data_IF_193291134534
#
_entry.id   IF_193291134534
#
_cell.length_a   1.000
_cell.length_b   1.000
_cell.length_c   1.000
_cell.angle_alpha   90.00
_cell.angle_beta   90.00
_cell.angle_gamma   90.00
#
_symmetry.space_group_name_H-M   'P 1'
#
loop_
_entity.id
_entity.type
_entity.pdbx_description
1 polymer ?
#
# COMPACT_ATOMS: atom_id res chain seq x y z
N UNK A 1 -21.81 17.11 -5.10
CA UNK A 1 -20.52 16.36 -4.62
C UNK A 1 -19.54 17.25 -5.11
N UNK A 2 -18.29 17.48 -5.47
CA UNK A 2 -17.13 18.10 -6.39
C UNK A 2 -16.85 16.76 -7.39
N UNK A 3 -16.43 17.08 -8.63
CA UNK A 3 -15.88 15.94 -9.49
C UNK A 3 -14.59 16.40 -9.89
N UNK A 4 -13.55 15.11 -9.66
CA UNK A 4 -12.30 15.10 -10.49
C UNK A 4 -12.44 14.44 -12.03
N UNK A 5 -11.65 15.23 -12.91
CA UNK A 5 -11.27 15.09 -14.16
C UNK A 5 -10.83 13.91 -14.36
N UNK A 6 -10.28 12.90 -14.67
CA UNK A 6 -9.62 12.07 -15.11
C UNK A 6 -9.39 11.89 -16.48
N UNK A 7 -7.85 11.92 -16.95
CA UNK A 7 -8.06 11.50 -18.72
C UNK A 7 -6.69 10.53 -19.09
N UNK A 8 -7.15 9.26 -19.94
CA UNK A 8 -6.31 8.29 -20.57
C UNK A 8 -5.21 9.22 -21.09
N UNK A 9 -4.18 9.06 -21.20
CA UNK A 9 -3.08 9.74 -21.78
C UNK A 9 -3.05 9.50 -23.30
N UNK A 10 -2.79 9.55 -24.04
CA UNK A 10 -2.81 9.75 -25.80
C UNK A 10 -1.30 8.62 -26.61
N UNK A 11 -0.29 8.69 -25.24
CA UNK A 11 0.25 7.78 -26.16
C UNK A 11 0.95 5.93 -25.22
N UNK A 12 0.77 4.96 -26.32
CA UNK A 12 0.09 3.54 -26.05
C UNK A 12 1.38 3.34 -24.65
N UNK A 13 0.24 2.10 -23.90
CA UNK A 13 0.91 1.18 -23.78
C UNK A 13 2.16 0.46 -23.12
N UNK A 14 2.53 0.42 -21.61
CA UNK A 14 3.32 -0.91 -21.41
C UNK A 14 2.87 -1.74 -21.80
N UNK A 15 3.12 -2.68 -23.33
CA UNK A 15 2.76 -3.78 -23.33
C UNK A 15 3.55 -5.20 -22.61
N UNK A 16 5.19 -4.59 -22.05
CA UNK A 16 5.65 -5.84 -21.84
C UNK A 16 6.52 -5.24 -20.43
N UNK A 17 5.88 -5.21 -19.50
CA UNK A 17 5.52 -5.40 -17.91
C UNK A 17 5.30 -6.88 -17.56
N UNK A 18 6.23 -7.54 -18.41
CA UNK A 18 5.81 -9.46 -17.33
C UNK A 18 6.80 -9.48 -16.28
N UNK A 19 5.89 -8.67 -15.36
CA UNK A 19 6.20 -8.73 -13.92
C UNK A 19 6.68 -10.23 -13.62
N UNK A 20 7.92 -10.52 -13.29
CA UNK A 20 7.91 -11.71 -12.94
C UNK A 20 8.12 -11.93 -11.43
N UNK A 21 6.92 -11.25 -11.18
CA UNK A 21 6.57 -11.78 -10.00
C UNK A 21 5.70 -12.82 -8.77
N UNK A 22 6.35 -13.65 -8.67
CA UNK A 22 5.54 -15.13 -8.37
C UNK A 22 4.61 -15.23 -6.63
N UNK A 23 4.81 -13.68 -6.19
CA UNK A 23 4.41 -13.90 -4.64
C UNK A 23 3.69 -12.45 -4.76
N UNK A 24 2.82 -12.32 -3.48
CA UNK A 24 1.28 -11.55 -3.23
C UNK A 24 1.72 -10.37 -2.44
N UNK A 25 3.05 -9.59 -2.08
CA UNK A 25 3.07 -8.48 -1.94
C UNK A 25 4.30 -7.66 -2.71
N UNK A 26 3.52 -6.71 -3.63
CA UNK A 26 3.98 -5.78 -4.50
C UNK A 26 3.92 -5.06 -3.61
N UNK A 27 5.24 -3.92 -3.23
CA UNK A 27 5.26 -3.36 -2.32
C UNK A 27 6.51 -2.69 -2.82
N UNK A 28 6.69 -1.07 -3.19
CA UNK A 28 7.46 -0.48 -3.32
C UNK A 28 7.98 0.38 -2.36
N UNK A 29 9.05 0.02 -2.20
CA UNK A 29 10.37 0.92 -1.86
C UNK A 29 11.36 1.89 -2.27
N UNK A 30 10.70 3.30 -2.02
CA UNK A 30 11.62 4.94 -2.92
C UNK A 30 11.77 5.67 -1.82
N UNK A 31 13.66 5.64 -1.80
CA UNK A 31 13.89 6.69 -0.81
C UNK A 31 14.18 7.75 -1.66
N UNK A 32 14.10 9.11 -1.11
CA UNK A 32 14.40 10.65 -2.07
C UNK A 32 15.27 10.22 -2.87
N UNK A 33 16.15 9.60 -2.18
CA UNK A 33 17.35 9.30 -2.87
C UNK A 33 17.51 8.42 -4.26
N UNK A 34 16.97 7.06 -3.98
CA UNK A 34 16.81 6.21 -4.88
C UNK A 34 15.74 5.70 -5.59
N UNK A 35 16.02 4.74 -6.96
CA UNK A 35 15.05 4.75 -7.91
C UNK A 35 13.82 3.15 -7.10
N UNK A 36 12.56 3.12 -6.99
CA UNK A 36 11.81 2.50 -6.47
C UNK A 36 11.72 0.94 -7.15
N UNK A 37 12.44 -0.03 -5.98
CA UNK A 37 12.81 -1.51 -6.18
C UNK A 37 11.27 -2.01 -5.24
N UNK A 38 11.11 -3.19 -6.11
CA UNK A 38 9.76 -3.92 -5.99
C UNK A 38 10.24 -5.14 -5.03
N UNK A 39 9.97 -5.33 -4.10
CA UNK A 39 10.16 -6.34 -3.41
C UNK A 39 9.42 -7.85 -3.72
N UNK A 40 9.62 -8.58 -4.28
CA UNK A 40 8.77 -9.95 -4.48
C UNK A 40 9.31 -10.83 -4.06
N UNK A 41 10.02 -11.38 -3.23
CA UNK A 41 10.33 -12.48 -2.48
C UNK A 41 11.22 -12.78 -1.38
N UNK A 42 10.69 -13.29 -0.22
CA UNK A 42 11.40 -13.24 1.06
C UNK A 42 11.91 -14.46 1.01
N UNK A 43 13.48 -14.54 2.13
CA UNK A 43 13.05 -16.15 2.36
C UNK A 43 14.44 -16.07 3.76
N UNK A 44 13.92 -16.81 4.43
CA UNK A 44 14.29 -16.83 6.09
C UNK A 44 15.67 -18.12 6.24
N UNK A 45 16.56 -17.97 6.48
CA UNK A 45 17.56 -18.51 7.35
C UNK A 45 17.76 -18.99 8.42
N UNK A 46 17.62 -20.06 9.06
CA UNK A 46 17.54 -20.22 10.77
C UNK A 46 17.29 -21.84 11.04
N UNK A 47 18.14 -22.05 12.54
CA UNK A 47 17.47 -23.62 12.40
C UNK A 47 15.81 -23.42 13.74
N UNK A 48 15.27 -22.29 13.52
CA UNK A 48 13.90 -21.50 14.13
C UNK A 48 13.65 -20.29 13.89
N UNK A 49 12.28 -19.82 13.77
CA UNK A 49 12.28 -18.27 14.07
C UNK A 49 12.85 -17.73 14.97
N UNK A 50 12.70 -18.69 16.56
CA UNK A 50 12.72 -18.48 17.54
C UNK A 50 14.41 -18.12 17.83
N UNK A 51 15.36 -18.66 16.97
CA UNK A 51 16.85 -18.41 16.86
C UNK A 51 17.59 -17.17 16.91
N UNK A 52 17.97 -16.60 17.53
CA UNK A 52 18.74 -15.35 17.75
C UNK A 52 19.48 -14.96 16.78
N UNK A 53 19.66 -15.77 15.65
CA UNK A 53 20.62 -15.76 14.29
C UNK A 53 19.72 -16.15 13.34
N UNK A 54 18.49 -15.12 12.96
CA UNK A 54 18.11 -15.22 11.84
C UNK A 54 18.25 -14.53 10.72
N UNK A 55 18.25 -15.06 9.77
CA UNK A 55 19.28 -14.02 8.53
C UNK A 55 18.01 -14.03 7.43
N UNK A 56 18.15 -13.15 6.25
CA UNK A 56 17.26 -13.72 5.43
C UNK A 56 17.92 -13.19 3.89
N UNK A 57 17.38 -13.73 3.26
CA UNK A 57 17.60 -12.81 1.31
C UNK A 57 16.28 -12.29 0.80
N UNK A 58 16.25 -11.13 0.64
CA UNK A 58 15.63 -10.46 0.07
C UNK A 58 15.89 -9.69 -1.33
N UNK A 59 14.68 -10.31 -2.24
CA UNK A 59 14.38 -10.00 -3.87
C UNK A 59 14.18 -8.77 -4.05
N UNK A 60 14.92 -8.11 -4.74
CA UNK A 60 14.34 -7.25 -5.31
C UNK A 60 14.19 -7.06 -7.20
N UNK A 61 13.38 -6.26 -7.63
CA UNK A 61 13.16 -6.20 -9.16
C UNK A 61 13.57 -4.75 -9.27
N UNK A 62 14.75 -4.30 -10.04
CA UNK A 62 15.07 -2.71 -9.97
C UNK A 62 14.51 -2.59 -11.81
N UNK A 63 13.04 -1.95 -11.62
CA UNK A 63 12.61 -1.52 -12.95
C UNK A 63 13.24 -0.72 -13.77
N UNK A 64 14.14 -0.20 -13.57
CA UNK A 64 15.12 1.08 -13.80
C UNK A 64 16.34 0.27 -14.77
N UNK A 65 16.51 -0.69 -14.25
CA UNK A 65 17.64 -1.99 -14.86
C UNK A 65 17.46 -3.06 -15.69
N UNK A 66 15.95 -3.43 -15.43
CA UNK A 66 15.21 -4.36 -15.42
C UNK A 66 15.47 -5.64 -14.96
N UNK A 67 16.18 -5.37 -13.90
CA UNK A 67 17.49 -6.72 -13.09
C UNK A 67 16.80 -7.21 -11.41
N UNK A 68 17.65 -8.02 -11.51
CA UNK A 68 17.23 -8.33 -9.71
C UNK A 68 18.31 -7.87 -8.88
N UNK A 69 17.62 -7.86 -7.82
CA UNK A 69 18.88 -6.93 -6.70
C UNK A 69 18.84 -8.41 -5.65
N UNK A 70 19.67 -8.94 -5.46
CA UNK A 70 19.37 -9.64 -3.95
C UNK A 70 20.29 -8.89 -2.97
N UNK A 71 19.47 -8.75 -1.83
CA UNK A 71 20.07 -8.65 -0.56
C UNK A 71 20.48 -9.50 0.66
N UNK A 72 21.53 -9.97 0.71
CA UNK A 72 22.05 -11.66 1.65
C UNK A 72 22.39 -10.97 2.57
N UNK A 73 21.73 -12.17 3.60
CA UNK A 73 22.44 -12.70 5.04
C UNK A 73 21.61 -11.30 5.49
N UNK A 74 20.56 -11.14 5.42
CA UNK A 74 20.57 -9.95 6.42
C UNK A 74 19.71 -10.04 7.84
N UNK A 75 20.28 -9.79 8.84
CA UNK A 75 19.99 -9.93 10.00
C UNK A 75 17.76 -9.38 10.29
N UNK A 76 17.28 -10.64 10.55
CA UNK A 76 16.29 -10.46 10.80
C UNK A 76 15.77 -10.43 12.15
N UNK A 77 15.01 -9.05 12.14
CA UNK A 77 15.19 -8.43 13.72
C UNK A 77 13.78 -9.05 14.61
N UNK A 78 13.89 -9.73 16.02
CA UNK A 78 13.02 -10.16 16.60
C UNK A 78 12.12 -10.53 16.62
N UNK A 79 11.65 -8.60 17.02
CA UNK A 79 10.41 -8.26 17.25
C UNK A 79 9.11 -8.33 16.04
N UNK A 80 10.05 -8.56 14.80
CA UNK A 80 9.45 -9.03 13.55
C UNK A 80 9.08 -10.30 13.31
N UNK A 81 9.19 -11.12 14.17
CA UNK A 81 9.00 -12.41 14.27
C UNK A 81 7.31 -12.73 14.44
N UNK A 82 6.63 -13.13 13.70
CA UNK A 82 5.43 -13.29 13.87
C UNK A 82 4.50 -11.91 13.15
N UNK A 83 5.25 -11.44 12.16
CA UNK A 83 4.18 -10.03 12.21
C UNK A 83 4.58 -10.26 10.54
N UNK A 84 3.64 -9.60 9.62
CA UNK A 84 2.80 -9.57 7.95
C UNK A 84 3.37 -8.24 8.05
N UNK A 85 4.17 -8.26 6.57
CA UNK A 85 4.24 -7.11 6.05
C UNK A 85 3.34 -6.52 5.13
N UNK A 86 2.43 -5.35 5.51
CA UNK A 86 0.88 -4.47 4.72
C UNK A 86 1.43 -3.48 4.57
N UNK A 87 2.65 -3.16 4.19
CA UNK A 87 2.86 -2.12 3.29
C UNK A 87 4.15 -1.41 3.44
N UNK A 88 5.11 -0.79 2.43
CA UNK A 88 6.18 0.09 2.64
C UNK A 88 5.75 1.68 1.67
N UNK A 89 6.27 2.43 2.38
CA UNK A 89 6.99 3.45 2.01
C UNK A 89 8.27 4.27 2.41
N UNK A 90 8.55 4.99 1.59
CA UNK A 90 9.71 5.96 2.49
C UNK A 90 11.29 4.59 2.53
N UNK A 91 11.14 4.08 1.86
CA UNK A 91 12.15 2.71 2.15
C UNK A 91 12.01 2.30 3.35
N UNK A 92 10.77 2.37 3.81
CA UNK A 92 10.19 1.57 5.52
C UNK A 92 9.15 0.56 5.07
N UNK A 93 9.29 -0.91 5.82
CA UNK A 93 8.50 -1.54 5.73
C UNK A 93 7.56 -1.58 7.41
N UNK A 94 6.06 -1.41 6.90
CA UNK A 94 5.08 -1.20 7.92
C UNK A 94 4.35 -2.56 7.77
N UNK A 95 4.50 -3.58 9.18
CA UNK A 95 4.57 -4.78 9.84
C UNK A 95 3.52 -4.78 10.71
N UNK A 96 2.65 -5.68 10.51
CA UNK A 96 1.48 -5.68 11.63
C UNK A 96 1.67 -7.35 12.03
N UNK A 97 1.70 -7.08 14.05
CA UNK A 97 1.81 -8.19 14.58
C UNK A 97 0.16 -8.78 14.33
N UNK A 98 -0.23 -9.96 14.26
CA UNK A 98 -1.31 -10.79 14.34
C UNK A 98 -1.39 -11.77 15.70
N UNK A 99 -1.89 -11.06 16.90
CA UNK A 99 -1.91 -11.88 18.42
C UNK A 99 -3.69 -11.65 18.55
N UNK A 100 -3.94 -12.42 19.20
CA UNK A 100 -5.46 -12.64 19.66
C UNK A 100 -5.67 -11.47 21.44
N UNK A 101 -4.62 -10.88 21.16
CA UNK A 101 -4.44 -10.17 22.41
C UNK A 101 -4.42 -8.57 22.43
N UNK A 102 -3.14 -8.27 21.50
CA UNK A 102 -3.03 -6.78 21.14
C UNK A 102 -2.56 -7.01 19.44
N UNK A 103 -2.84 -5.75 18.99
CA UNK A 103 -2.48 -5.56 17.45
C UNK A 103 -1.42 -4.06 17.94
N UNK A 104 -0.29 -4.82 16.86
CA UNK A 104 1.22 -3.76 17.13
C UNK A 104 1.20 -3.66 15.95
N UNK A 105 1.56 -2.33 15.19
CA UNK A 105 2.33 -1.83 14.20
C UNK A 105 3.83 -1.91 14.67
N UNK A 106 4.20 -2.34 13.70
CA UNK A 106 6.10 -1.85 13.53
C UNK A 106 6.30 -1.07 11.94
N UNK A 107 7.17 -0.41 12.17
CA UNK A 107 7.71 0.32 11.09
C UNK A 107 9.12 -0.26 11.38
N UNK A 108 10.08 -0.53 10.36
CA UNK A 108 11.30 -0.88 10.30
C UNK A 108 11.92 -0.94 8.95
N UNK A 109 13.13 -0.05 8.34
CA UNK A 109 14.09 -0.30 7.04
C UNK A 109 14.47 -1.24 6.62
N UNK A 110 14.00 -2.55 7.48
CA UNK A 110 14.38 -3.59 7.64
C UNK A 110 13.86 -4.21 5.86
N UNK A 111 12.97 -3.78 4.84
CA UNK A 111 12.81 -3.86 3.37
C UNK A 111 13.58 -2.75 2.91
N UNK A 112 14.82 -2.11 3.37
CA UNK A 112 15.11 -0.89 2.56
C UNK A 112 16.39 -1.88 1.96
N UNK A 113 16.54 -1.60 0.53
CA UNK A 113 17.87 -2.78 -0.34
C UNK A 113 18.77 -1.60 -0.09
N UNK A 114 19.05 -0.80 0.05
CA UNK A 114 19.83 0.19 0.76
C UNK A 114 20.33 0.82 1.71
N UNK A 115 20.08 -0.51 2.75
CA UNK A 115 19.88 0.24 4.45
C UNK A 115 21.68 -0.35 4.64
N UNK A 116 22.55 0.50 4.92
CA UNK A 116 23.90 0.09 5.50
C UNK A 116 23.92 -0.69 6.52
N UNK A 117 23.24 -0.34 7.43
CA UNK A 117 23.46 -1.09 8.76
C UNK A 117 23.31 -2.49 8.67
N UNK A 118 23.78 -3.26 9.81
CA UNK A 118 24.19 -4.79 9.94
C UNK A 118 22.31 -4.82 11.16
N UNK A 119 21.84 -3.96 11.65
CA UNK A 119 20.86 -4.12 12.18
C UNK A 119 19.97 -3.10 11.91
N UNK A 120 18.77 -3.76 11.20
CA UNK A 120 17.80 -3.00 11.01
C UNK A 120 16.94 -2.19 12.26
N UNK A 121 16.51 -0.72 12.01
CA UNK A 121 15.51 -0.45 13.10
C UNK A 121 14.22 -0.99 13.16
N UNK A 122 13.94 -0.55 14.24
CA UNK A 122 12.05 -0.91 14.41
C UNK A 122 11.36 -0.32 14.93
N UNK A 123 10.90 0.44 15.34
CA UNK A 123 9.60 1.63 15.59
C UNK A 123 8.30 0.83 16.23
N UNK A 124 8.23 0.66 17.48
CA UNK A 124 6.79 0.21 17.47
C UNK A 124 5.69 1.27 17.47
N UNK A 125 4.56 0.97 16.44
CA UNK A 125 3.64 2.16 16.50
C UNK A 125 2.43 1.25 17.69
N UNK A 126 2.34 1.73 18.94
CA UNK A 126 1.76 1.06 20.01
C UNK A 126 -0.11 1.61 20.08
N UNK A 127 -0.75 1.50 19.68
CA UNK A 127 -1.95 1.46 19.99
C UNK A 127 -2.31 2.26 20.82
N UNK A 128 -1.80 3.30 22.09
CA UNK A 128 -2.14 3.74 23.28
C UNK A 128 -4.07 3.40 23.81
N UNK A 129 -4.27 2.67 24.74
CA UNK A 129 -5.58 2.59 24.82
C UNK A 129 -6.11 0.91 24.71
N UNK A 130 -7.36 0.32 25.43
CA UNK A 130 -7.59 -0.83 25.11
C UNK A 130 -8.27 -1.19 23.30
N UNK A 131 -7.72 -2.09 22.90
CA UNK A 131 -8.22 -2.65 21.27
C UNK A 131 -9.68 -2.34 21.13
N UNK A 132 -10.18 -1.24 20.49
CA UNK A 132 -11.28 -1.28 19.89
C UNK A 132 -11.96 -2.54 19.11
N UNK A 133 -12.81 -2.05 18.88
CA UNK A 133 -13.64 -3.46 17.47
C UNK A 133 -13.15 -3.46 16.00
N UNK A 134 -12.90 -2.04 15.67
CA UNK A 134 -12.25 -2.04 14.87
C UNK A 134 -10.91 -1.75 14.62
N UNK A 135 -9.86 -1.61 15.42
CA UNK A 135 -8.70 -2.75 15.46
C UNK A 135 -8.50 -4.17 15.55
N UNK A 136 -9.69 -4.77 15.89
CA UNK A 136 -9.43 -6.25 15.48
C UNK A 136 -9.67 -6.43 13.92
N UNK A 137 -9.65 -5.77 13.27
CA UNK A 137 -10.06 -5.92 11.85
C UNK A 137 -8.11 -5.95 11.11
N UNK A 138 -8.15 -7.03 9.70
CA UNK A 138 -6.96 -7.55 9.29
C UNK A 138 -6.62 -5.82 8.00
N UNK A 139 -5.27 -5.77 9.21
CA UNK A 139 -5.07 -4.97 8.37
C UNK A 139 -4.62 -5.71 6.65
N UNK A 140 -5.28 -4.27 5.77
CA UNK A 140 -4.75 -4.90 4.34
C UNK A 140 -3.81 -4.01 3.75
N UNK A 141 -3.49 -3.02 3.90
CA UNK A 141 -2.54 -1.75 3.76
C UNK A 141 -2.27 -0.48 4.35
N UNK A 142 -0.99 -0.28 4.12
CA UNK A 142 -0.37 0.92 5.06
C UNK A 142 0.32 1.89 4.19
N UNK A 143 -0.09 2.91 4.61
CA UNK A 143 1.28 4.48 4.02
C UNK A 143 1.37 5.44 5.15
N UNK A 144 2.84 6.25 5.03
CA UNK A 144 3.16 7.00 5.78
C UNK A 144 3.33 8.59 5.26
N UNK A 145 2.86 9.47 5.67
CA UNK A 145 3.74 10.80 5.85
C UNK A 145 5.14 11.35 5.34
N UNK A 146 6.01 10.43 6.20
CA UNK A 146 7.31 11.02 5.61
C UNK A 146 8.33 9.77 6.47
N UNK A 147 9.25 9.58 5.83
CA UNK A 147 10.13 8.73 6.65
C UNK A 147 10.80 8.97 8.25
N UNK A 148 10.60 7.94 8.97
CA UNK A 148 11.21 8.04 9.94
C UNK A 148 12.50 8.69 10.31
N UNK A 149 13.33 8.81 9.15
CA UNK A 149 14.34 9.58 9.01
C UNK A 149 14.53 10.42 8.91
N UNK A 150 13.38 11.73 8.42
CA UNK A 150 12.77 12.62 8.00
C UNK A 150 12.02 13.50 9.34
N UNK A 151 11.71 13.08 9.87
CA UNK A 151 10.56 13.32 10.97
C UNK A 151 9.95 12.31 12.23
N UNK A 152 10.21 12.83 13.17
CA UNK A 152 10.01 12.11 14.54
C UNK A 152 8.26 11.96 14.85
N UNK A 153 7.61 12.94 14.11
CA UNK A 153 5.92 12.93 14.34
C UNK A 153 5.48 12.89 13.06
N UNK A 154 6.04 11.50 12.67
CA UNK A 154 5.47 11.24 11.01
C UNK A 154 4.29 9.92 11.17
N UNK A 155 3.04 10.20 10.33
CA UNK A 155 2.00 9.65 10.98
C UNK A 155 1.65 8.21 10.04
N UNK A 156 1.39 6.79 10.46
CA UNK A 156 0.88 6.17 9.57
C UNK A 156 -0.77 5.85 9.07
N UNK A 157 -1.28 5.71 8.29
CA UNK A 157 -2.18 5.32 7.98
C UNK A 157 -2.21 3.81 7.67
N UNK A 158 -3.25 3.15 8.68
CA UNK A 158 -3.42 1.69 8.22
C UNK A 158 -5.09 1.53 7.75
N UNK A 159 -4.85 0.91 6.83
CA UNK A 159 -6.06 0.44 6.15
C UNK A 159 -6.87 -1.40 6.47
N UNK A 160 -7.67 -0.92 6.98
CA UNK A 160 -8.14 -2.44 7.64
C UNK A 160 -9.74 -3.25 6.74
N UNK A 161 -9.35 -4.04 6.76
CA UNK A 161 -10.44 -5.07 6.09
C UNK A 161 -11.98 -4.50 6.35
N UNK A 162 -12.83 -4.12 5.65
CA UNK A 162 -13.84 -3.22 5.93
C UNK A 162 -13.76 -1.57 5.83
N UNK A 163 -14.89 -1.23 6.30
CA UNK A 163 -15.36 0.26 6.63
C UNK A 163 -14.46 0.61 7.44
N UNK A 164 -12.77 0.78 7.31
CA UNK A 164 -12.47 1.70 8.44
C UNK A 164 -10.87 2.02 8.20
N UNK A 165 -10.30 3.03 8.39
CA UNK A 165 -8.80 3.14 8.37
C UNK A 165 -8.26 3.95 9.27
N UNK A 166 -7.11 3.30 9.53
CA UNK A 166 -6.68 3.68 12.05
C UNK A 166 -5.39 4.87 11.10
N UNK A 167 -5.24 5.64 11.78
CA UNK A 167 -4.28 6.62 12.12
C UNK A 167 -3.43 6.13 13.44
N UNK A 168 -1.36 6.03 13.09
CA UNK A 168 -0.78 5.80 14.61
C UNK A 168 0.59 6.90 14.30
N UNK A 169 0.65 7.37 15.60
CA UNK A 169 2.15 8.35 15.45
C UNK A 169 2.73 7.41 16.85
N UNK A 170 4.19 7.88 16.45
CA UNK A 170 5.38 6.94 16.89
C UNK A 170 5.26 8.08 18.36
N UNK A 171 5.59 7.36 19.78
CA UNK A 171 5.66 8.19 21.04
C UNK A 171 4.37 8.50 21.39
N UNK A 172 3.29 9.02 20.44
CA UNK A 172 2.05 9.77 21.39
C UNK A 172 1.58 9.28 22.76
N UNK A 173 1.02 10.54 23.35
CA UNK A 173 0.31 10.23 24.30
C UNK A 173 -1.03 9.74 24.09
N UNK A 174 -1.85 8.51 24.52
CA UNK A 174 -2.84 8.28 24.28
C UNK A 174 -3.83 9.03 23.59
N UNK A 175 -4.15 9.90 24.08
CA UNK A 175 -5.24 11.16 23.26
C UNK A 175 -4.94 11.52 22.08
N UNK A 176 -3.21 11.32 21.65
CA UNK A 176 -3.03 11.77 19.84
C UNK A 176 -2.75 10.54 19.38
N UNK A 177 -2.80 9.59 19.83
CA UNK A 177 -2.92 8.35 18.98
C UNK A 177 -4.66 8.14 18.92
N UNK A 178 -5.41 9.23 18.01
CA UNK A 178 -6.72 8.64 17.43
C UNK A 178 -7.29 7.62 17.00
N UNK A 179 -7.35 6.84 17.67
CA UNK A 179 -8.09 5.37 17.32
C UNK A 179 -9.60 5.66 16.82
N UNK A 180 -9.83 6.74 16.42
CA UNK A 180 -10.73 6.69 15.20
C UNK A 180 -10.63 6.29 14.01
N UNK A 181 -11.49 5.28 14.34
CA UNK A 181 -11.65 4.16 13.33
C UNK A 181 -12.58 4.87 11.99
N UNK A 182 -12.20 5.38 10.90
CA UNK A 182 -12.96 6.25 10.15
C UNK A 182 -13.65 4.89 9.24
N UNK A 183 -15.17 5.50 9.88
CA UNK A 183 -16.42 4.31 8.85
C UNK A 183 -16.09 5.23 7.38
N UNK A 184 -15.75 4.44 6.37
CA UNK A 184 -16.00 5.22 5.33
C UNK A 184 -17.60 4.30 5.34
N UNK A 185 -19.17 5.25 4.57
CA UNK A 185 -20.01 4.87 4.24
C UNK A 185 -20.26 3.37 3.66
N UNK A 186 -19.33 3.11 2.85
CA UNK A 186 -19.83 1.93 1.76
C UNK A 186 -18.67 0.71 1.64
N UNK A 187 -19.34 -0.43 1.71
CA UNK A 187 -18.21 -1.57 0.78
C UNK A 187 -17.90 -1.19 -0.04
N UNK A 188 -17.71 -0.29 -0.84
CA UNK A 188 -17.04 -0.23 -2.22
C UNK A 188 -15.85 0.26 -1.69
N UNK A 189 -15.16 0.70 -0.30
CA UNK A 189 -13.73 0.29 0.19
C UNK A 189 -13.46 -0.88 0.22
N UNK A 190 -13.92 -1.98 0.48
CA UNK A 190 -13.69 -3.18 1.24
C UNK A 190 -12.18 -3.47 0.82
N UNK A 191 -11.68 -3.15 -0.29
CA UNK A 191 -10.29 -4.11 -1.04
C UNK A 191 -9.58 -2.50 -1.23
N UNK A 192 -9.79 -1.53 -1.02
CA UNK A 192 -8.75 -0.10 -1.38
C UNK A 192 -7.43 -0.23 -0.54
N UNK A 193 -6.74 0.40 -1.20
CA UNK A 193 -5.41 0.64 -0.64
C UNK A 193 -5.21 2.60 -0.63
N UNK A 194 -4.74 2.67 0.95
CA UNK A 194 -4.38 3.82 1.26
C UNK A 194 -3.18 4.64 0.47
N UNK A 195 -2.78 5.41 0.16
CA UNK A 195 -1.98 6.37 -0.20
C UNK A 195 -1.32 7.84 0.49
N UNK A 196 -0.41 8.09 0.59
CA UNK A 196 -0.39 9.61 1.03
C UNK A 196 0.46 10.65 0.09
N UNK A 197 -0.34 11.75 -0.32
CA UNK A 197 -0.44 12.78 -1.40
C UNK A 197 0.87 13.72 -0.41
N UNK A 198 1.64 13.74 -1.25
CA UNK A 198 3.09 14.71 -0.42
C UNK A 198 2.34 16.13 -0.90
N UNK A 199 1.57 16.45 -1.96
CA UNK A 199 1.35 17.32 -2.78
C UNK A 199 0.59 18.15 -1.66
N UNK A 200 -0.91 17.37 -1.50
CA UNK A 200 -2.36 17.70 -0.67
C UNK A 200 -1.80 17.41 0.88
N UNK A 201 -0.98 16.67 1.05
CA UNK A 201 -0.86 16.36 2.27
C UNK A 201 -1.95 15.44 3.18
N UNK A 202 -2.14 14.68 2.49
CA UNK A 202 -3.88 13.83 2.77
C UNK A 202 -3.52 12.37 2.41
N UNK A 203 -4.24 12.22 3.25
CA UNK A 203 -4.46 10.76 2.50
C UNK A 203 -5.50 9.85 1.41
N UNK A 204 -5.74 9.28 0.77
CA UNK A 204 -6.30 8.90 -0.28
C UNK A 204 -6.28 7.23 -0.17
N UNK A 205 -7.82 7.03 -0.65
CA UNK A 205 -8.23 5.49 -0.84
C UNK A 205 -9.24 6.35 -2.22
N UNK A 206 -8.85 5.32 -3.18
CA UNK A 206 -9.67 5.09 -4.32
C UNK A 206 -11.32 3.82 -3.85
N UNK A 207 -11.97 3.81 -4.65
CA UNK A 207 -12.83 2.71 -4.12
C UNK A 207 -12.68 1.95 -5.20
N UNK A 208 -12.92 -0.08 -5.23
CA UNK A 208 -13.48 -0.42 -5.53
C UNK A 208 -14.09 -0.32 -7.04
N UNK A 209 -13.25 -0.35 -8.23
CA UNK A 209 -13.44 0.30 -9.79
C UNK A 209 -13.24 1.46 -9.79
N UNK A 210 -12.74 2.19 -8.66
CA UNK A 210 -12.00 3.52 -8.85
C UNK A 210 -12.69 5.06 -9.27
N UNK A 211 -13.95 4.81 -8.86
CA UNK A 211 -15.30 5.77 -9.19
C UNK A 211 -15.41 6.96 -8.10
N UNK A 212 -15.37 6.18 -7.17
CA UNK A 212 -15.32 7.59 -6.15
C UNK A 212 -13.65 7.48 -5.53
N UNK A 213 -13.18 8.88 -4.83
CA UNK A 213 -12.04 9.13 -3.90
C UNK A 213 -12.20 9.24 -2.82
N UNK A 214 -11.95 8.91 -1.66
CA UNK A 214 -12.28 9.11 -0.30
C UNK A 214 -10.56 9.25 0.15
N UNK A 215 -10.85 10.81 0.79
CA UNK A 215 -9.12 11.63 1.85
C UNK A 215 -9.37 11.53 3.21
N UNK A 216 -8.57 11.78 4.10
CA UNK A 216 -8.07 12.31 5.13
C UNK A 216 -7.28 13.50 5.18
N UNK A 217 -7.67 14.68 6.19
CA UNK A 217 -6.47 15.78 5.61
C UNK A 217 -5.50 15.15 6.91
N UNK A 218 -3.88 15.78 6.75
CA UNK A 218 -2.98 14.91 7.57
C UNK A 218 -3.16 15.32 9.24
N UNK A 219 -3.60 16.54 9.19
CA UNK A 219 -3.72 17.37 10.58
C UNK A 219 -4.68 16.37 11.07
N UNK A 220 -4.50 15.82 11.77
CA UNK A 220 -5.66 15.54 12.64
C UNK A 220 -5.88 16.74 14.10
N UNK A 221 -6.55 17.63 13.62
CA UNK A 221 -6.82 18.18 14.73
C UNK A 221 -8.54 18.03 15.78
N UNK A 222 -9.17 17.35 14.43
CA UNK A 222 -10.44 17.16 14.80
C UNK A 222 -10.62 15.38 14.46
N UNK A 223 -10.56 15.06 15.60
CA UNK A 223 -11.06 13.40 15.91
C UNK A 223 -12.97 13.47 15.26
N UNK A 224 -12.92 12.21 14.39
CA UNK A 224 -14.34 12.31 14.48
C UNK A 224 -14.77 12.80 12.98
N UNK A 225 -14.02 13.16 11.57
CA UNK A 225 -14.64 13.52 10.87
C UNK A 225 -14.51 12.34 9.81
N UNK A 226 -15.92 12.15 8.67
CA UNK A 226 -16.14 11.33 8.07
C UNK A 226 -15.01 11.93 7.09
N UNK A 227 -14.25 11.00 6.41
CA UNK A 227 -13.78 10.82 4.96
C UNK A 227 -14.58 11.68 4.01
N UNK A 228 -13.77 13.08 3.41
CA UNK A 228 -14.79 13.61 2.25
C UNK A 228 -14.43 12.83 1.12
N UNK A 229 -15.45 12.92 0.20
CA UNK A 229 -15.63 11.94 -1.14
C UNK A 229 -15.65 12.90 -2.42
N UNK A 230 -15.02 12.39 -3.33
CA UNK A 230 -14.96 13.22 -4.36
C UNK A 230 -15.68 11.89 -5.53
N UNK A 231 -16.28 12.37 -6.59
CA UNK A 231 -16.63 11.38 -8.01
C UNK A 231 -15.60 11.59 -8.71
N UNK A 232 -14.92 10.76 -9.29
CA UNK A 232 -13.88 10.84 -10.07
C UNK A 232 -14.58 10.26 -11.86
N UNK A 233 -14.47 11.14 -12.90
CA UNK A 233 -14.80 11.37 -13.88
C UNK A 233 -13.75 10.95 -14.79
N UNK A 234 -14.47 10.08 -15.70
CA UNK A 234 -13.19 9.64 -16.88
C UNK A 234 -13.50 10.15 -18.35
N UNK A 235 -12.54 10.58 -18.53
CA UNK A 235 -12.10 11.57 -20.29
C UNK A 235 -11.40 10.44 -21.31
N UNK A 236 -11.61 10.35 -22.37
CA UNK A 236 -10.50 9.35 -23.43
C UNK A 236 -10.73 7.83 -22.97
N UNK A 237 -12.06 8.04 -23.14
CA UNK A 237 -12.34 6.74 -22.59
C UNK A 237 -11.57 5.58 -23.96
N UNK A 238 -10.73 4.50 -23.54
CA UNK A 238 -10.87 3.78 -25.05
C UNK A 238 -11.63 3.50 -25.96
N UNK A 239 -12.31 3.35 -27.17
CA UNK A 239 -13.45 2.34 -27.95
C UNK A 239 -12.57 1.01 -27.39
N UNK A 240 -13.36 0.03 -27.23
CA UNK A 240 -13.14 -1.00 -26.82
C UNK A 240 -14.54 -2.00 -27.84
N UNK A 241 -13.62 -2.80 -28.25
CA UNK A 241 -15.03 -4.08 -29.06
C UNK A 241 -15.68 -4.58 -27.54
N UNK A 242 -16.98 -5.55 -28.28
CA UNK A 242 -17.89 -6.24 -27.32
C UNK A 242 -17.30 -7.56 -26.53
N UNK A 243 -16.15 -7.79 -27.50
CA UNK A 243 -15.47 -9.05 -27.20
C UNK A 243 -14.40 -8.67 -25.62
N UNK A 244 -13.78 -7.11 -25.79
CA UNK A 244 -12.55 -6.56 -24.91
C UNK A 244 -13.58 -6.49 -23.91
N UNK A 245 -14.67 -6.02 -23.76
CA UNK A 245 -15.86 -5.67 -22.68
C UNK A 245 -16.02 -6.65 -21.63
N UNK A 246 -16.62 -7.79 -22.64
CA UNK A 246 -16.75 -9.02 -21.66
C UNK A 246 -15.42 -9.11 -21.37
N UNK A 247 -14.25 -9.47 -21.40
CA UNK A 247 -13.17 -9.39 -20.85
C UNK A 247 -12.65 -9.08 -19.53
N UNK A 248 -12.79 -7.74 -19.97
CA UNK A 248 -12.48 -6.72 -18.87
C UNK A 248 -13.98 -6.98 -17.35
N UNK A 249 -15.14 -6.96 -17.72
CA UNK A 249 -16.23 -7.65 -17.49
C UNK A 249 -15.95 -8.67 -16.25
N UNK A 250 -15.31 -9.73 -16.72
CA UNK A 250 -14.76 -11.04 -16.28
C UNK A 250 -13.69 -10.67 -15.42
N UNK A 251 -13.07 -9.38 -15.08
CA UNK A 251 -11.97 -9.71 -13.84
C UNK A 251 -12.31 -9.27 -12.63
N UNK A 252 -13.81 -9.27 -12.69
CA UNK A 252 -14.01 -8.95 -11.00
C UNK A 252 -13.34 -9.15 -10.43
N UNK A 253 -12.84 -8.95 -8.86
CA UNK A 253 -13.08 -7.62 -8.58
C UNK A 253 -11.86 -6.64 -9.08
N UNK A 254 -12.18 -5.53 -9.85
CA UNK A 254 -11.55 -4.73 -10.68
C UNK A 254 -10.70 -3.73 -9.21
N UNK A 255 -9.68 -3.93 -9.13
CA UNK A 255 -8.22 -3.06 -7.90
C UNK A 255 -8.26 -1.75 -8.98
N UNK A 256 -8.33 -0.85 -8.09
CA UNK A 256 -7.95 0.71 -8.26
C UNK A 256 -6.75 1.10 -7.70
N UNK A 257 -5.53 1.16 -7.57
CA UNK A 257 -4.58 2.03 -7.16
C UNK A 257 -3.85 3.45 -7.57
N UNK A 258 -4.07 4.27 -6.34
CA UNK A 258 -2.86 5.83 -6.65
C UNK A 258 -1.86 5.73 -6.92
N UNK A 259 -1.33 6.29 -7.76
CA UNK A 259 -0.09 6.93 -7.85
C UNK A 259 0.11 8.15 -8.13
N UNK A 260 1.57 9.11 -7.27
CA UNK A 260 1.53 10.51 -7.31
C UNK A 260 3.57 10.65 -7.55
N UNK A 261 3.64 10.83 -8.98
CA UNK A 261 5.20 11.23 -9.56
C UNK A 261 5.86 12.31 -8.28
N UNK A 262 7.11 12.40 -8.62
CA UNK A 262 7.53 13.44 -7.78
C UNK A 262 7.51 14.80 -8.36
N UNK A 263 7.18 15.41 -9.11
CA UNK A 263 6.57 16.73 -9.50
C UNK A 263 4.77 17.01 -9.06
N UNK A 264 4.12 16.13 -8.87
CA UNK A 264 3.09 16.11 -7.57
C UNK A 264 1.76 15.59 -8.57
N UNK A 265 1.91 15.14 -9.49
CA UNK A 265 0.78 14.83 -10.78
C UNK A 265 0.14 13.70 -10.40
N UNK A 266 -0.91 13.28 -9.68
CA UNK A 266 -1.44 12.09 -9.74
C UNK A 266 -2.39 10.86 -10.71
N UNK A 267 -2.10 10.19 -10.10
CA UNK A 267 -2.42 9.03 -11.47
C UNK A 267 -3.28 7.85 -10.58
N UNK A 268 -4.57 7.47 -11.57
CA UNK A 268 -5.33 6.48 -11.09
C UNK A 268 -5.29 5.11 -11.89
N UNK A 269 -4.61 4.13 -11.49
CA UNK A 269 -4.39 2.88 -11.69
C UNK A 269 -5.30 1.69 -11.85
N UNK A 270 -6.03 1.46 -13.33
CA UNK A 270 -7.10 0.30 -13.11
C UNK A 270 -6.54 -0.85 -13.55
N UNK A 271 -6.54 -2.03 -12.35
CA UNK A 271 -5.87 -3.16 -12.91
C UNK A 271 -7.06 -3.96 -12.84
N UNK A 272 -6.97 -4.68 -14.20
CA UNK A 272 -7.51 -5.46 -14.72
C UNK A 272 -6.90 -7.03 -15.23
N UNK A 273 -7.72 -8.22 -14.05
CA UNK A 273 -6.44 -8.91 -13.50
C UNK A 273 -7.69 -10.30 -13.18
N UNK A 274 -7.83 -11.31 -14.25
CA UNK A 274 -8.57 -12.23 -14.11
C UNK A 274 -7.59 -13.72 -13.23
N UNK A 275 -8.33 -13.60 -11.49
CA UNK A 275 -8.06 -15.00 -11.04
C UNK A 275 -8.83 -16.20 -10.98
N UNK A 276 -8.41 -17.17 -11.43
CA UNK A 276 -8.74 -18.00 -11.35
C UNK A 276 -9.08 -18.62 -9.99
N UNK A 277 -10.10 -19.48 -10.29
CA UNK A 277 -10.79 -20.65 -8.86
C UNK A 277 -10.96 -20.48 -7.47
N UNK A 278 -12.04 -20.44 -7.00
CA UNK A 278 -12.15 -20.28 -4.87
C UNK A 278 -11.52 -21.95 -4.63
N UNK A 279 -10.42 -21.62 -3.54
CA UNK A 279 -9.79 -22.91 -2.90
C UNK A 279 -8.58 -23.16 -3.06
N UNK A 280 -7.56 -22.88 -3.93
CA UNK A 280 -6.24 -22.92 -3.97
C UNK A 280 -5.38 -21.59 -3.34
N UNK A 281 -4.43 -22.38 -3.07
CA UNK A 281 -3.40 -21.02 -2.39
C UNK A 281 -2.77 -20.18 -3.79
N UNK A 282 -3.23 -18.74 -3.59
CA UNK A 282 -3.36 -17.57 -4.07
C UNK A 282 -1.67 -17.39 -4.65
N UNK A 283 -1.00 -17.97 -5.74
CA UNK A 283 0.09 -18.08 -6.55
C UNK A 283 -0.30 -17.06 -7.34
N UNK A 284 0.00 -15.82 -6.96
CA UNK A 284 -0.04 -14.42 -7.94
C UNK A 284 1.03 -14.48 -8.99
N UNK A 285 0.92 -14.81 -9.75
CA UNK A 285 1.35 -15.30 -11.11
C UNK A 285 0.86 -14.24 -11.90
N UNK A 286 1.63 -13.70 -12.78
CA UNK A 286 1.65 -12.14 -13.50
C UNK A 286 1.05 -12.72 -14.11
N UNK A 287 0.46 -14.06 -14.74
CA UNK A 287 -0.41 -14.43 -16.22
C UNK A 287 -1.69 -14.30 -16.24
N UNK A 288 -1.98 -13.82 -14.68
CA UNK A 288 -3.67 -13.25 -14.64
C UNK A 288 -3.77 -11.72 -15.42
N UNK A 289 -3.11 -11.09 -15.41
CA UNK A 289 -3.16 -9.75 -15.98
C UNK A 289 -3.94 -9.83 -17.50
N UNK A 290 -5.09 -9.04 -17.49
CA UNK A 290 -5.63 -8.22 -18.98
C UNK A 290 -5.08 -7.53 -19.34
N UNK A 291 -5.20 -6.36 -18.62
CA UNK A 291 -5.17 -4.63 -18.93
C UNK A 291 -4.47 -4.09 -17.42
N UNK A 292 -3.81 -2.85 -17.40
CA UNK A 292 -4.14 -1.90 -17.03
C UNK A 292 -4.51 -0.32 -17.76
N UNK A 293 -5.19 0.36 -17.35
CA UNK A 293 -5.53 1.51 -17.80
C UNK A 293 -5.02 2.63 -16.74
N UNK A 294 -4.37 3.78 -17.02
CA UNK A 294 -3.75 4.76 -16.55
C UNK A 294 -4.43 5.64 -16.79
N UNK A 295 -4.89 6.49 -15.40
CA UNK A 295 -5.76 8.16 -16.01
C UNK A 295 -4.80 9.03 -14.88
N UNK A 296 -4.72 9.97 -15.88
CA UNK A 296 -3.72 11.45 -14.84
C UNK A 296 -4.75 12.24 -14.61
N UNK A 297 -4.65 12.63 -13.01
CA UNK A 297 -5.68 13.86 -12.72
C UNK A 297 -5.22 15.07 -13.81
N UNK A 298 -6.73 15.77 -14.30
CA UNK A 298 -7.06 17.07 -14.39
C UNK A 298 -6.76 18.03 -13.98
N UNK A 299 -5.97 18.95 -13.85
CA UNK A 299 -6.10 20.08 -13.60
C UNK A 299 -7.54 20.78 -13.66
N UNK A 300 -8.44 21.16 -12.60
CA UNK A 300 -9.69 21.97 -12.95
C UNK A 300 -9.00 23.17 -13.73
N UNK A 301 -9.34 23.26 -15.24
CA UNK A 301 -9.21 24.74 -15.96
C UNK A 301 -10.11 25.84 -15.59
#
# INVERSE_FOLDING_TARGET
>A
MSSLLLSLPSRPFLRNLALKCHHTLRMFSSSTTTNPYLMYRLTHYGSSFDDINVTSNIHYFDPVKEDEVIVRDKAFPMELRNTSLVGMSHGWGVFNVESDEHKALYVSDYCNPCGSKPNPKVIPLHPMGQPNITQKRIITNAAMTCSPDQSKDFVVAANCLGLGINFFRPCGKPEYSGSGGFKTQSHYFDQSKVMYSKRDEKFYTPSVGGHFLAFWDSCFEEIMTCPKMKELRFCNLPELTQSEWELLDSCSPLTAHLAESPSGQRFLIKWYAQNYQPGKIMTFLCRGTKRFMVFREEEDI
#
